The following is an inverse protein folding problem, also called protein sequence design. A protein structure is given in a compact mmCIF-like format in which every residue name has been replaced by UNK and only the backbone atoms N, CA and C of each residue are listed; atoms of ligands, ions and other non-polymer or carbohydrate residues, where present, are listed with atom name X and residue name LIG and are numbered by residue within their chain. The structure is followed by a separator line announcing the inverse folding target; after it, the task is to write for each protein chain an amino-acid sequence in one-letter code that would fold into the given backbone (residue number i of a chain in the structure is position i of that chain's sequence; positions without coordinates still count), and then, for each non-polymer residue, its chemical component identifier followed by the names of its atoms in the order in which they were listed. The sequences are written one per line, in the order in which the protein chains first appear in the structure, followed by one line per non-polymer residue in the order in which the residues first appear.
data_IF_860830381922
#
_entry.id   IF_860830381922
#
_cell.length_a   1.000
_cell.length_b   1.000
_cell.length_c   1.000
_cell.angle_alpha   90.00
_cell.angle_beta   90.00
_cell.angle_gamma   90.00
#
_symmetry.space_group_name_H-M   'P 1'
#
loop_
_entity.id
_entity.type
_entity.pdbx_description
1 polymer ?
#
# COMPACT_ATOMS: atom_id res chain seq x y z
N UNK A 1 -28.24 29.07 -34.96
CA UNK A 1 -27.28 30.52 -33.86
C UNK A 1 -26.70 29.74 -32.87
N UNK A 2 -25.27 29.37 -32.87
CA UNK A 2 -24.36 29.03 -31.80
C UNK A 2 -23.91 29.83 -31.31
N UNK A 3 -23.81 30.83 -30.15
CA UNK A 3 -23.58 31.51 -29.14
C UNK A 3 -22.14 30.98 -28.63
N UNK A 4 -21.21 31.39 -28.86
CA UNK A 4 -19.93 31.02 -28.54
C UNK A 4 -20.04 31.08 -27.04
N UNK A 5 -19.09 30.10 -26.47
CA UNK A 5 -19.43 29.79 -24.75
C UNK A 5 -17.64 30.15 -24.72
N UNK A 6 -17.77 31.58 -24.39
CA UNK A 6 -16.48 32.30 -24.51
C UNK A 6 -15.69 31.37 -23.17
N UNK A 7 -14.56 31.74 -23.58
CA UNK A 7 -13.50 30.76 -22.48
C UNK A 7 -13.05 31.90 -21.50
N UNK A 8 -14.21 31.85 -20.21
CA UNK A 8 -14.24 33.27 -19.57
C UNK A 8 -13.07 33.18 -18.46
N UNK A 9 -12.68 32.02 -18.23
CA UNK A 9 -11.43 31.58 -17.19
C UNK A 9 -9.69 32.41 -18.63
N UNK A 10 -9.82 32.83 -19.44
CA UNK A 10 -8.56 32.78 -20.08
C UNK A 10 -8.63 34.30 -20.26
N UNK A 11 -9.81 34.57 -20.53
CA UNK A 11 -10.21 36.31 -20.40
C UNK A 11 -9.77 36.73 -19.22
N UNK A 12 -10.13 36.01 -17.79
CA UNK A 12 -9.69 36.83 -16.42
C UNK A 12 -8.36 36.30 -16.32
N UNK A 13 -7.78 35.13 -17.05
CA UNK A 13 -6.23 35.88 -17.08
C UNK A 13 -5.75 36.52 -17.45
N UNK A 14 -6.05 37.14 -19.03
CA UNK A 14 -5.31 38.10 -19.55
C UNK A 14 -5.90 39.04 -18.91
N UNK A 15 -6.94 39.59 -18.01
CA UNK A 15 -7.28 40.89 -17.45
C UNK A 15 -5.58 40.86 -16.14
N UNK A 16 -6.04 39.62 -15.53
CA UNK A 16 -4.98 39.71 -14.64
C UNK A 16 -3.33 40.02 -14.75
N UNK A 17 -2.83 39.22 -16.22
CA UNK A 17 -1.82 39.73 -16.93
C UNK A 17 -1.52 40.87 -17.42
N UNK A 18 -2.67 41.93 -18.06
CA UNK A 18 -2.45 43.21 -18.09
C UNK A 18 -2.25 43.83 -16.48
N UNK A 19 -3.13 43.76 -15.48
CA UNK A 19 -2.62 44.11 -14.18
C UNK A 19 -1.54 44.22 -13.60
N UNK A 20 -0.90 42.98 -13.81
CA UNK A 20 0.10 42.81 -13.25
C UNK A 20 1.40 43.45 -14.30
N UNK A 21 1.75 43.64 -15.41
CA UNK A 21 2.16 44.33 -16.15
C UNK A 21 2.15 46.18 -16.28
N UNK A 22 1.06 46.58 -16.01
CA UNK A 22 0.13 47.90 -15.57
C UNK A 22 -0.32 47.82 -14.86
N UNK A 23 -0.20 47.92 -13.44
CA UNK A 23 -0.76 48.00 -11.84
C UNK A 23 -1.45 49.57 -12.19
N UNK A 24 -3.05 49.81 -12.10
CA UNK A 24 -4.02 50.68 -11.72
C UNK A 24 -3.17 51.32 -10.02
N UNK A 25 -3.09 52.95 -10.42
CA UNK A 25 -2.86 53.89 -9.28
C UNK A 25 -3.67 53.45 -8.34
N UNK A 26 -3.36 52.51 -6.75
CA UNK A 26 -4.23 52.12 -5.99
C UNK A 26 -3.98 51.18 -5.53
N UNK A 27 -3.75 49.77 -6.32
CA UNK A 27 -2.90 48.74 -5.62
C UNK A 27 -1.97 48.16 -4.83
N UNK A 28 -2.04 48.09 -3.71
CA UNK A 28 -0.80 47.45 -3.28
C UNK A 28 0.01 46.53 -3.99
N UNK A 29 1.49 46.26 -2.87
CA UNK A 29 2.38 45.32 -3.72
C UNK A 29 1.62 44.05 -3.36
N UNK A 30 1.22 44.19 -2.23
CA UNK A 30 0.30 42.68 -1.55
C UNK A 30 -1.04 42.01 -2.57
N UNK A 31 -2.04 42.93 -2.71
CA UNK A 31 -2.38 43.25 -3.97
C UNK A 31 -2.30 42.62 -5.58
N UNK A 32 -1.07 43.01 -5.66
CA UNK A 32 -0.82 43.12 -6.60
C UNK A 32 -0.23 41.44 -7.07
N UNK A 33 0.87 41.14 -5.62
CA UNK A 33 1.15 39.55 -5.14
C UNK A 33 -0.05 38.76 -5.05
N UNK A 34 -0.92 39.40 -4.73
CA UNK A 34 -2.19 37.73 -4.60
C UNK A 34 -2.97 37.97 -5.77
N UNK A 35 -2.93 38.59 -6.81
CA UNK A 35 -3.49 38.46 -8.37
C UNK A 35 -2.64 37.59 -8.96
N UNK A 36 -1.22 38.00 -8.49
CA UNK A 36 -0.26 37.00 -9.53
C UNK A 36 -0.38 35.67 -8.80
N UNK A 37 -0.63 35.03 -7.74
CA UNK A 37 -0.70 34.23 -6.80
C UNK A 37 -2.31 33.41 -7.40
N UNK A 38 -2.82 34.67 -7.70
CA UNK A 38 -4.62 33.53 -8.28
C UNK A 38 -4.29 33.68 -10.03
N UNK A 39 -3.62 33.96 -10.12
CA UNK A 39 -2.93 34.03 -11.94
C UNK A 39 -2.54 32.46 -12.01
N UNK A 40 -1.65 32.40 -11.46
CA UNK A 40 -0.41 31.10 -11.29
C UNK A 40 -1.39 29.83 -10.42
N UNK A 41 -2.21 29.74 -9.85
CA UNK A 41 -3.20 28.66 -9.30
C UNK A 41 -4.45 28.42 -10.37
N UNK A 42 -4.85 29.44 -11.18
CA UNK A 42 -5.50 29.43 -12.59
C UNK A 42 -5.00 28.64 -13.91
N UNK A 43 -3.71 29.22 -13.99
CA UNK A 43 -2.79 28.02 -15.11
C UNK A 43 -3.11 26.60 -15.14
N UNK A 44 -3.68 26.09 -14.19
CA UNK A 44 -4.13 24.23 -14.01
C UNK A 44 -5.30 24.35 -14.55
N UNK A 45 -6.17 25.00 -14.51
CA UNK A 45 -7.31 25.24 -15.12
C UNK A 45 -7.71 25.78 -16.41
N UNK A 46 -6.57 26.05 -16.96
CA UNK A 46 -6.95 26.34 -18.48
C UNK A 46 -7.70 25.65 -19.33
N UNK A 47 -8.63 26.04 -20.09
CA UNK A 47 -9.88 25.53 -20.62
C UNK A 47 -11.07 24.75 -19.95
N UNK A 48 -10.87 25.08 -19.02
CA UNK A 48 -12.51 25.03 -18.26
C UNK A 48 -12.99 26.78 -17.70
N UNK A 49 -14.58 25.73 -17.37
CA UNK A 49 -15.19 27.31 -17.08
C UNK A 49 -15.14 27.88 -15.68
N UNK A 50 -15.52 29.12 -15.28
CA UNK A 50 -15.31 29.61 -14.27
C UNK A 50 -16.18 28.67 -13.00
N UNK A 51 -17.41 28.28 -13.07
CA UNK A 51 -18.68 27.40 -12.94
C UNK A 51 -17.71 25.71 -12.23
N UNK A 52 -16.95 25.30 -13.43
CA UNK A 52 -16.21 24.19 -12.94
C UNK A 52 -14.97 24.00 -12.03
N UNK A 53 -14.47 25.18 -11.61
CA UNK A 53 -13.49 25.89 -10.95
C UNK A 53 -14.26 26.22 -9.84
N UNK A 54 -15.65 26.85 -9.47
CA UNK A 54 -15.99 27.03 -8.05
C UNK A 54 -16.84 25.63 -8.24
N UNK A 55 -17.26 24.54 -8.51
CA UNK A 55 -17.43 23.51 -8.15
C UNK A 55 -16.10 22.41 -7.95
N UNK A 56 -14.88 22.29 -8.35
CA UNK A 56 -13.95 21.86 -7.74
C UNK A 56 -13.26 22.54 -6.02
N UNK A 57 -14.07 23.82 -5.78
CA UNK A 57 -13.39 24.20 -4.85
C UNK A 57 -14.20 24.21 -3.54
N UNK A 58 -15.45 23.93 -4.15
CA UNK A 58 -16.75 23.92 -3.16
C UNK A 58 -17.19 22.27 -2.99
N UNK A 59 -16.22 21.72 -3.74
CA UNK A 59 -16.34 20.68 -2.95
C UNK A 59 -15.23 20.14 -1.92
N UNK A 60 -15.07 19.64 -1.11
CA UNK A 60 -14.30 19.75 0.57
C UNK A 60 -13.49 18.45 -0.48
N UNK A 61 -11.83 18.65 -0.86
CA UNK A 61 -11.22 18.01 -1.78
C UNK A 61 -11.21 16.86 -1.41
N UNK A 62 -11.91 15.73 -1.79
CA UNK A 62 -11.70 14.21 -2.55
C UNK A 62 -10.43 14.33 -2.39
N UNK A 63 -9.28 14.25 -1.75
CA UNK A 63 -7.90 14.19 -2.06
C UNK A 63 -7.78 13.56 -3.22
N UNK A 64 -7.22 13.82 -4.06
CA UNK A 64 -6.28 12.94 -5.30
C UNK A 64 -5.92 11.83 -4.75
N UNK A 65 -6.02 10.98 -5.37
CA UNK A 65 -5.29 9.44 -4.68
C UNK A 65 -4.43 9.42 -4.95
N UNK A 66 -3.55 9.92 -3.64
CA UNK A 66 -2.05 10.11 -4.01
C UNK A 66 -1.79 8.19 -4.58
N UNK A 67 -0.73 8.97 -5.84
CA UNK A 67 0.19 7.54 -5.70
C UNK A 67 0.56 7.26 -4.70
N UNK A 68 0.52 5.77 -4.40
CA UNK A 68 0.69 5.62 -2.60
C UNK A 68 2.36 5.43 -2.43
N UNK A 69 2.88 6.85 -2.19
CA UNK A 69 3.95 6.47 -1.65
C UNK A 69 3.43 6.93 0.01
N UNK A 70 3.46 6.04 0.79
CA UNK A 70 3.14 6.53 2.21
C UNK A 70 4.42 6.57 2.96
N UNK A 71 4.40 7.36 3.72
CA UNK A 71 5.37 7.59 5.20
C UNK A 71 6.71 6.55 5.25
N UNK A 72 7.39 8.10 5.12
CA UNK A 72 8.67 8.43 6.74
C UNK A 72 8.05 7.47 7.43
N UNK A 73 9.55 7.19 8.18
CA UNK A 73 9.87 6.27 9.47
C UNK A 73 10.40 5.06 9.34
N UNK A 74 11.22 4.83 9.11
CA UNK A 74 12.26 3.34 8.86
C UNK A 74 11.54 2.49 10.17
N UNK A 75 10.48 1.93 10.73
CA UNK A 75 10.71 0.66 10.98
C UNK A 75 10.57 -0.41 9.94
N UNK A 76 11.87 0.04 9.44
CA UNK A 76 11.60 -1.16 8.29
C UNK A 76 11.57 -2.62 8.74
N UNK A 77 10.60 -3.08 8.73
CA UNK A 77 10.12 -4.90 8.95
C UNK A 77 11.80 -5.51 8.00
N UNK A 78 12.26 -6.68 8.54
CA UNK A 78 13.91 -6.94 7.93
C UNK A 78 13.57 -7.61 6.57
N UNK A 79 14.45 -6.68 5.51
CA UNK A 79 14.32 -7.32 4.40
C UNK A 79 14.22 -8.67 4.04
N UNK A 80 13.61 -9.32 3.33
CA UNK A 80 13.49 -10.38 3.39
C UNK A 80 14.62 -10.91 2.32
N UNK A 81 14.84 -11.84 2.73
CA UNK A 81 16.33 -12.41 2.48
C UNK A 81 16.44 -14.26 2.98
N UNK A 82 16.93 -14.80 2.01
CA UNK A 82 16.96 -16.47 2.17
C UNK A 82 17.35 -16.80 3.54
N UNK A 83 18.19 -16.46 4.06
CA UNK A 83 18.92 -16.94 5.04
C UNK A 83 17.81 -16.48 6.89
N UNK A 84 17.39 -14.96 6.27
CA UNK A 84 15.75 -15.36 7.44
C UNK A 84 14.97 -16.03 7.25
N UNK A 85 14.37 -16.54 5.79
CA UNK A 85 13.47 -17.52 5.51
C UNK A 85 13.66 -18.90 6.24
N UNK A 86 15.41 -19.18 5.74
CA UNK A 86 15.47 -20.35 6.79
C UNK A 86 15.78 -20.51 8.24
N UNK A 87 15.90 -19.55 8.34
CA UNK A 87 16.20 -19.13 9.96
C UNK A 87 14.65 -19.82 10.75
N UNK A 88 13.67 -18.91 10.38
CA UNK A 88 12.29 -18.80 10.45
C UNK A 88 11.73 -20.27 10.31
N UNK A 89 12.60 -21.05 9.09
CA UNK A 89 12.00 -22.46 9.03
C UNK A 89 12.70 -23.57 10.00
N UNK A 90 13.36 -23.37 10.21
CA UNK A 90 14.44 -24.00 11.26
C UNK A 90 13.83 -24.05 12.51
N UNK A 91 13.07 -22.54 13.28
CA UNK A 91 12.33 -22.30 14.25
C UNK A 91 10.99 -22.99 13.86
N UNK A 92 10.84 -22.93 12.94
CA UNK A 92 9.07 -23.96 13.21
C UNK A 92 9.06 -25.43 13.10
N UNK A 93 10.01 -25.82 12.23
CA UNK A 93 10.65 -27.05 12.36
C UNK A 93 10.73 -27.81 13.68
N UNK A 94 11.74 -26.74 14.55
CA UNK A 94 11.65 -27.03 16.39
C UNK A 94 10.67 -26.80 16.65
N UNK A 95 9.76 -26.49 16.56
CA UNK A 95 8.44 -25.87 17.36
C UNK A 95 7.59 -27.14 16.60
N UNK A 96 7.70 -28.03 15.84
CA UNK A 96 6.59 -28.96 15.02
C UNK A 96 5.67 -29.98 16.13
N UNK A 97 6.48 -30.08 17.23
CA UNK A 97 5.78 -31.37 17.97
C UNK A 97 5.40 -30.54 19.50
N UNK A 98 5.20 -28.79 19.50
CA UNK A 98 3.81 -28.29 20.15
C UNK A 98 3.62 -27.41 19.16
N UNK A 99 2.09 -27.52 19.25
CA UNK A 99 0.95 -27.48 18.36
C UNK A 99 0.75 -25.91 18.67
N UNK A 100 1.00 -25.39 20.13
CA UNK A 100 0.31 -24.26 20.58
C UNK A 100 1.71 -23.02 20.30
N UNK A 101 2.80 -23.90 20.26
CA UNK A 101 4.36 -23.23 20.16
C UNK A 101 4.39 -22.74 18.74
N UNK A 102 3.86 -23.65 17.83
CA UNK A 102 4.03 -23.47 16.24
C UNK A 102 2.82 -22.51 15.99
N UNK A 103 1.40 -22.46 16.79
CA UNK A 103 0.96 -21.61 16.23
C UNK A 103 0.97 -20.23 16.49
N UNK A 104 1.28 -19.96 17.72
CA UNK A 104 2.32 -18.40 18.50
C UNK A 104 2.83 -17.98 17.42
N UNK A 105 3.96 -19.23 17.10
CA UNK A 105 5.27 -18.63 15.89
C UNK A 105 5.09 -18.40 14.90
N UNK A 106 4.00 -18.79 14.40
CA UNK A 106 3.24 -18.17 12.51
C UNK A 106 2.79 -17.10 13.04
N UNK A 107 1.88 -16.79 13.75
CA UNK A 107 1.36 -15.55 14.16
C UNK A 107 2.40 -14.51 14.52
N UNK A 108 3.04 -14.82 15.00
CA UNK A 108 4.00 -13.65 15.30
C UNK A 108 5.25 -13.47 14.15
N UNK A 109 5.72 -14.37 13.02
CA UNK A 109 5.67 -14.27 11.94
C UNK A 109 5.32 -13.45 11.17
N UNK A 110 3.69 -13.85 11.33
CA UNK A 110 2.93 -12.53 10.15
C UNK A 110 2.60 -11.48 10.34
N UNK A 111 2.71 -10.88 12.07
CA UNK A 111 3.02 -9.63 12.93
C UNK A 111 4.70 -8.79 12.48
N UNK A 112 5.55 -9.81 12.84
CA UNK A 112 7.01 -9.30 12.71
C UNK A 112 7.54 -8.95 11.28
N UNK A 113 6.88 -10.37 10.49
CA UNK A 113 7.89 -9.66 9.22
C UNK A 113 6.51 -9.70 7.80
N UNK A 114 7.45 -9.19 6.50
CA UNK A 114 6.68 -8.79 5.29
C UNK A 114 5.69 -10.06 4.92
N UNK A 115 4.85 -10.37 3.93
CA UNK A 115 3.50 -10.88 3.55
C UNK A 115 4.89 -12.18 2.57
N UNK A 116 5.94 -11.02 2.01
CA UNK A 116 6.35 -12.22 0.84
C UNK A 116 7.85 -13.22 1.79
N UNK A 117 7.62 -12.81 2.93
CA UNK A 117 8.82 -14.02 3.72
C UNK A 117 7.83 -14.55 4.20
N UNK A 118 6.93 -14.59 4.49
CA UNK A 118 5.60 -15.69 5.43
C UNK A 118 5.56 -16.36 4.34
N UNK A 119 5.27 -16.53 3.05
CA UNK A 119 5.17 -16.76 1.79
C UNK A 119 5.60 -17.46 1.28
N UNK A 120 7.14 -17.16 1.71
CA UNK A 120 8.62 -17.62 1.34
C UNK A 120 8.35 -18.95 1.76
N UNK A 121 8.40 -18.64 3.47
CA UNK A 121 8.48 -19.98 4.18
C UNK A 121 8.06 -20.78 4.37
N UNK A 122 6.15 -20.39 3.95
CA UNK A 122 5.59 -21.74 3.69
C UNK A 122 5.58 -22.43 2.44
N UNK A 123 6.18 -21.62 1.28
CA UNK A 123 6.53 -22.42 0.50
C UNK A 123 8.00 -23.53 0.62
N UNK A 124 8.59 -23.05 1.09
CA UNK A 124 9.64 -24.09 1.72
C UNK A 124 8.93 -25.48 2.37
N UNK A 125 7.99 -24.93 3.48
CA UNK A 125 8.10 -25.69 4.40
C UNK A 125 7.10 -26.93 3.87
N UNK A 126 5.85 -26.26 2.82
CA UNK A 126 4.79 -27.16 2.32
C UNK A 126 5.41 -27.36 0.80
N UNK A 127 6.03 -28.03 -0.06
CA UNK A 127 6.76 -28.09 -1.04
C UNK A 127 5.73 -28.26 -2.05
N UNK A 128 5.43 -27.22 -3.20
CA UNK A 128 4.23 -27.02 -4.05
C UNK A 128 2.96 -26.38 -3.47
N UNK A 129 3.06 -26.14 -2.46
CA UNK A 129 2.08 -25.12 -2.01
C UNK A 129 2.57 -23.68 -2.53
N UNK A 130 1.18 -23.00 -2.70
CA UNK A 130 1.18 -21.77 -3.78
C UNK A 130 0.66 -20.53 -2.74
N UNK A 131 0.12 -20.17 -1.58
CA UNK A 131 -0.01 -18.94 -0.48
C UNK A 131 -0.12 -17.87 -1.78
N UNK A 132 -1.89 -17.95 -2.12
CA UNK A 132 -1.91 -16.28 -2.81
C UNK A 132 -2.71 -15.37 -1.68
N UNK A 133 -2.53 -15.37 -0.11
CA UNK A 133 -2.58 -14.63 0.35
C UNK A 133 -1.84 -14.95 1.64
N UNK A 134 -2.32 -13.90 2.76
CA UNK A 134 -1.21 -14.24 4.08
C UNK A 134 -2.44 -15.41 4.62
N UNK A 135 -3.42 -15.13 4.76
CA UNK A 135 -4.18 -16.26 5.48
C UNK A 135 -4.39 -18.02 4.91
N UNK A 136 -4.06 -17.76 3.36
CA UNK A 136 -3.99 -19.39 3.02
C UNK A 136 -2.60 -19.80 3.56
N UNK A 137 -1.47 -18.86 3.54
CA UNK A 137 -0.04 -19.17 4.01
C UNK A 137 -0.11 -19.79 5.46
N UNK A 138 -1.04 -18.93 6.33
CA UNK A 138 -0.95 -19.93 8.26
C UNK A 138 -1.99 -20.90 7.62
N UNK A 139 -2.65 -20.91 6.78
CA UNK A 139 -4.05 -22.10 6.87
C UNK A 139 -2.46 -23.36 6.31
N UNK A 140 -2.17 -23.03 5.45
CA UNK A 140 -1.39 -23.88 5.08
C UNK A 140 -0.13 -25.10 5.84
N UNK A 141 0.61 -23.66 6.65
CA UNK A 141 1.48 -24.29 7.52
C UNK A 141 1.19 -25.41 8.65
N UNK A 142 -0.19 -24.65 9.11
CA UNK A 142 -0.87 -25.28 9.86
C UNK A 142 -1.77 -26.97 9.86
N UNK A 143 -1.91 -27.14 8.20
CA UNK A 143 -2.41 -28.14 7.73
C UNK A 143 -1.29 -28.96 7.35
N UNK A 144 -0.26 -28.46 7.25
CA UNK A 144 1.04 -29.65 6.73
C UNK A 144 1.58 -30.01 7.59
N UNK A 145 1.83 -29.06 8.62
CA UNK A 145 2.15 -29.16 9.82
C UNK A 145 0.91 -30.25 10.98
N UNK A 146 0.06 -30.63 10.70
CA UNK A 146 -0.59 -32.01 11.30
C UNK A 146 -0.57 -32.98 10.28
N UNK A 147 -0.33 -32.79 9.07
CA UNK A 147 -0.40 -33.62 7.62
C UNK A 147 1.02 -35.17 8.37
N UNK A 148 1.82 -34.14 8.34
CA UNK A 148 3.11 -34.54 8.87
C UNK A 148 3.50 -35.29 10.30
N UNK A 149 2.62 -34.38 11.23
CA UNK A 149 2.95 -35.44 12.33
C UNK A 149 1.41 -36.65 12.54
N UNK A 150 0.68 -36.87 11.72
CA UNK A 150 -0.34 -38.02 11.16
C UNK A 150 0.37 -38.66 10.44
N UNK A 151 1.44 -38.34 9.42
CA UNK A 151 2.40 -39.13 8.85
C UNK A 151 3.27 -40.12 9.94
N UNK A 152 3.79 -39.50 10.78
CA UNK A 152 4.99 -39.72 11.83
C UNK A 152 4.28 -40.60 12.78
N UNK A 153 2.99 -40.63 13.05
CA UNK A 153 1.97 -41.58 14.60
C UNK A 153 2.19 -42.71 13.47
N UNK A 154 1.85 -42.70 11.86
CA UNK A 154 1.33 -43.54 11.46
C UNK A 154 2.52 -44.51 11.20
N UNK A 155 3.95 -43.80 10.88
CA UNK A 155 4.80 -44.77 10.30
C UNK A 155 5.38 -45.35 12.07
N UNK A 156 5.24 -44.69 13.00
CA UNK A 156 5.34 -45.12 14.52
C UNK A 156 4.23 -46.38 14.83
N UNK A 157 3.58 -46.46 14.28
CA UNK A 157 2.28 -47.23 14.46
C UNK A 157 2.69 -48.46 13.79
N UNK A 158 3.37 -48.05 12.45
CA UNK A 158 3.41 -49.56 11.59
C UNK A 158 4.62 -50.10 11.85
N UNK A 159 5.38 -49.36 12.57
CA UNK A 159 7.25 -49.80 13.34
C UNK A 159 6.75 -50.47 14.49
N UNK A 160 5.89 -50.06 15.29
CA UNK A 160 5.09 -51.16 16.88
C UNK A 160 4.19 -52.14 16.02
N UNK A 161 3.20 -52.13 14.94
CA UNK A 161 2.70 -53.21 14.21
C UNK A 161 3.14 -54.29 13.77
N UNK A 162 4.88 -54.21 13.69
CA UNK A 162 5.88 -55.43 12.98
C UNK A 162 6.67 -56.03 14.57
N UNK A 163 6.05 -56.96 15.07
CA UNK A 163 7.19 -57.47 15.88
C UNK A 163 7.25 -58.59 15.77
N UNK A 164 7.46 -58.84 14.06
CA UNK A 164 8.02 -60.34 13.74
C UNK A 164 8.82 -60.12 13.02
#
# INVERSE_FOLDING_TARGET
MFGSKKNDVEIFQKILAEIASDPPTGLTKTQVKALSDINAKLTDFKGSTISEVRTHLAKPAKKPRAAKKSSSASTKKPPNSAELIKKLLDELVSLENDRTAFEARVDAIKKEYLASTLKGVTKEFAPGASPKTVADAVRILKAERNDRRRADQKAEEASKANPW
#
